data_IF_633072537369
#
_entry.id   IF_633072537369
#
_cell.length_a   1.000
_cell.length_b   1.000
_cell.length_c   1.000
_cell.angle_alpha   90.00
_cell.angle_beta   90.00
_cell.angle_gamma   90.00
#
_symmetry.space_group_name_H-M   'P 1'
#
loop_
_entity.id
_entity.type
_entity.pdbx_description
1 polymer ?
#
# COMPACT_ATOMS: atom_id res chain seq x y z
N UNK A 1 6.46 -11.33 18.54
CA UNK A 1 5.83 -10.24 19.33
C UNK A 1 6.05 -9.02 19.06
N UNK A 2 7.31 -8.61 19.71
CA UNK A 2 7.57 -6.87 19.37
C UNK A 2 7.86 -7.03 18.12
N UNK A 3 8.52 -7.79 17.58
CA UNK A 3 8.24 -7.02 15.98
C UNK A 3 6.81 -6.95 14.97
N UNK A 4 6.48 -7.92 15.46
CA UNK A 4 4.73 -7.47 15.10
C UNK A 4 4.23 -6.08 15.70
N UNK A 5 4.47 -5.80 16.87
CA UNK A 5 4.10 -4.61 17.47
C UNK A 5 5.01 -3.32 16.91
N UNK A 6 6.41 -3.30 16.78
CA UNK A 6 7.16 -2.71 15.74
C UNK A 6 6.58 -2.21 14.52
N UNK A 7 6.04 -3.38 14.15
CA UNK A 7 5.75 -3.01 12.41
C UNK A 7 4.24 -2.70 12.41
N UNK A 8 3.10 -2.83 13.36
CA UNK A 8 2.00 -1.88 13.63
C UNK A 8 1.75 -0.31 14.06
N UNK A 9 3.02 -0.12 14.70
CA UNK A 9 4.04 1.28 15.13
C UNK A 9 4.07 2.15 13.77
N UNK A 10 5.02 1.17 12.78
CA UNK A 10 5.71 1.49 11.56
C UNK A 10 4.20 1.67 10.57
N UNK A 11 3.55 1.29 10.46
CA UNK A 11 2.49 0.71 9.31
C UNK A 11 1.18 2.37 10.10
N UNK A 12 1.33 2.26 11.32
CA UNK A 12 0.09 3.33 11.85
C UNK A 12 0.88 4.85 11.27
N UNK A 13 2.06 4.79 11.46
CA UNK A 13 2.59 6.06 10.86
C UNK A 13 2.53 6.21 9.44
N UNK A 14 3.13 5.22 8.62
CA UNK A 14 2.85 5.41 6.92
C UNK A 14 1.58 5.79 6.51
N UNK A 15 0.67 5.30 7.46
CA UNK A 15 -1.20 5.59 6.86
C UNK A 15 -1.10 7.01 7.48
N UNK A 16 -0.36 7.32 8.14
CA UNK A 16 -0.53 8.94 8.56
C UNK A 16 -0.03 9.59 7.55
N UNK A 17 1.20 9.55 7.17
CA UNK A 17 2.42 9.83 5.98
C UNK A 17 1.56 10.40 4.65
N UNK A 18 0.83 9.02 4.70
CA UNK A 18 0.61 8.99 3.26
C UNK A 18 -1.32 9.58 3.27
N UNK A 19 -1.36 9.38 4.08
CA UNK A 19 -3.26 10.42 4.18
C UNK A 19 -3.20 11.59 4.53
N UNK A 20 -1.79 12.47 4.88
CA UNK A 20 -0.85 14.01 5.00
C UNK A 20 -1.01 14.61 3.28
N UNK A 21 -0.51 13.21 2.54
CA UNK A 21 0.26 13.41 1.32
C UNK A 21 -0.96 13.16 0.38
N UNK A 22 -1.73 12.36 0.32
CA UNK A 22 -3.03 11.93 -0.51
C UNK A 22 -3.49 13.28 -1.38
N UNK A 23 -4.15 14.40 -0.88
CA UNK A 23 -4.47 15.32 -1.92
C UNK A 23 -3.78 16.16 -2.57
N UNK A 24 -1.78 15.62 -2.61
CA UNK A 24 -1.07 16.44 -3.47
C UNK A 24 -0.27 15.29 -4.28
N UNK A 25 -0.57 13.77 -4.15
CA UNK A 25 -0.46 13.20 -5.53
C UNK A 25 -0.81 12.88 -6.53
N UNK A 26 -0.37 11.98 -7.56
CA UNK A 26 -0.96 11.84 -8.77
C UNK A 26 -1.97 10.31 -8.34
N UNK A 27 -3.28 10.13 -8.76
CA UNK A 27 -4.33 9.30 -8.21
C UNK A 27 -3.64 7.61 -8.11
N UNK A 28 -2.98 7.59 -9.77
CA UNK A 28 -2.55 6.31 -9.75
C UNK A 28 -1.65 5.37 -8.73
N UNK A 29 -0.68 6.78 -8.38
CA UNK A 29 0.68 6.32 -7.68
C UNK A 29 -0.59 6.25 -6.22
N UNK A 30 -1.20 7.45 -5.62
CA UNK A 30 -1.91 7.22 -4.63
C UNK A 30 -2.22 5.93 -4.23
N UNK A 31 -2.81 5.42 -5.38
CA UNK A 31 -3.26 3.65 -5.31
C UNK A 31 -2.55 3.25 -5.28
N UNK A 32 -1.46 3.27 -5.85
CA UNK A 32 -0.21 2.15 -5.39
C UNK A 32 0.48 2.01 -4.31
N UNK A 33 0.62 3.11 -3.83
CA UNK A 33 0.90 3.48 -2.24
C UNK A 33 -0.09 2.41 -1.18
N UNK A 34 -1.61 3.04 -1.42
CA UNK A 34 -2.34 2.33 -0.62
C UNK A 34 -2.82 0.90 -1.03
N UNK A 35 -2.82 0.36 -2.35
CA UNK A 35 -2.43 -1.43 -2.25
C UNK A 35 -1.31 -1.83 -1.36
N UNK A 36 -0.30 -1.17 -1.52
CA UNK A 36 1.08 -1.66 -1.07
C UNK A 36 0.75 -2.05 0.88
N UNK A 37 0.69 -0.70 1.26
CA UNK A 37 0.07 -0.43 2.97
C UNK A 37 -1.24 -1.85 3.26
N UNK A 38 -1.85 -2.12 2.01
CA UNK A 38 -3.00 -3.22 2.57
C UNK A 38 -2.11 -4.38 2.53
N UNK A 39 -1.22 -4.71 1.77
CA UNK A 39 -0.50 -5.66 1.36
C UNK A 39 0.03 -6.01 2.53
N UNK A 40 1.30 -5.09 3.20
CA UNK A 40 1.52 -4.94 4.32
C UNK A 40 0.62 -5.04 5.50
N UNK A 41 -0.42 -4.59 5.78
CA UNK A 41 -1.60 -4.67 6.54
C UNK A 41 -2.07 -6.01 6.92
N UNK A 42 -2.22 -6.61 5.57
CA UNK A 42 -2.62 -8.37 5.44
C UNK A 42 -1.63 -8.99 5.72
N UNK A 43 -0.13 -8.69 5.82
CA UNK A 43 1.07 -9.64 6.09
C UNK A 43 1.18 -9.69 7.47
N UNK A 44 0.56 -8.38 8.16
CA UNK A 44 0.95 -7.84 9.50
C UNK A 44 -0.18 -8.92 10.24
N UNK A 45 -1.93 -9.47 9.77
CA UNK A 45 -3.16 -10.35 10.21
C UNK A 45 -2.12 -11.64 9.84
N UNK A 46 -1.59 -11.99 9.41
CA UNK A 46 -1.11 -13.15 9.38
C UNK A 46 -0.21 -13.75 9.98
N UNK A 47 0.77 -12.90 10.18
CA UNK A 47 1.57 -13.17 11.67
C UNK A 47 0.68 -12.70 12.96
N UNK A 48 0.10 -12.07 13.25
CA UNK A 48 -0.88 -12.04 14.41
C UNK A 48 -1.54 -13.32 14.49
N UNK A 49 -2.11 -13.94 13.35
CA UNK A 49 -3.19 -15.24 13.52
C UNK A 49 -2.25 -16.66 13.68
N UNK A 50 -0.72 -16.60 13.24
CA UNK A 50 0.39 -17.70 13.67
C UNK A 50 0.40 -17.53 14.87
N UNK A 51 0.68 -16.12 15.60
CA UNK A 51 0.82 -15.94 17.07
C UNK A 51 -0.78 -16.90 17.82
N UNK A 52 -1.61 -16.78 17.33
CA UNK A 52 -2.61 -17.31 17.93
C UNK A 52 -2.92 -18.70 17.93
N UNK A 53 -2.89 -18.97 17.08
CA UNK A 53 -1.85 -20.28 16.67
C UNK A 53 -1.53 -20.90 17.34
N UNK A 54 0.00 -20.41 17.70
CA UNK A 54 1.19 -20.90 18.88
C UNK A 54 0.50 -20.78 20.01
N UNK A 55 -0.31 -19.85 20.86
CA UNK A 55 -0.98 -19.68 21.90
C UNK A 55 -1.80 -20.47 22.56
N UNK A 56 -2.49 -21.34 21.38
CA UNK A 56 -3.40 -22.19 21.19
C UNK A 56 -2.94 -23.45 21.95
N UNK A 57 -1.73 -23.96 21.26
CA UNK A 57 -0.71 -24.79 21.15
C UNK A 57 -0.61 -25.27 22.16
N UNK A 58 0.21 -23.65 23.07
CA UNK A 58 0.25 -23.89 24.52
C UNK A 58 -0.40 -24.31 25.41
N UNK A 59 -1.84 -23.17 25.04
CA UNK A 59 -2.83 -23.67 26.21
C UNK A 59 -3.34 -25.23 26.01
N UNK A 60 -2.93 -26.15 25.10
CA UNK A 60 -3.30 -27.24 24.75
C UNK A 60 -2.27 -28.36 25.55
N UNK A 61 -1.00 -27.31 25.41
CA UNK A 61 0.16 -28.04 26.17
C UNK A 61 0.49 -27.72 27.99
N UNK A 62 -0.93 -27.14 28.07
CA UNK A 62 -1.30 -26.54 29.76
C UNK A 62 -0.36 -25.62 30.35
N UNK A 63 0.69 -25.20 29.52
CA UNK A 63 1.47 -24.00 30.30
C UNK A 63 0.40 -23.11 30.61
N UNK A 64 0.92 -22.53 32.21
CA UNK A 64 0.42 -21.54 32.88
C UNK A 64 0.50 -20.22 31.81
N UNK A 65 1.44 -19.90 31.22
CA UNK A 65 1.79 -18.47 30.79
C UNK A 65 0.41 -18.46 29.23
N UNK A 66 -0.08 -19.54 29.25
CA UNK A 66 -0.74 -19.32 27.24
C UNK A 66 -1.67 -18.10 27.75
N UNK A 67 -2.75 -18.16 28.83
CA UNK A 67 -3.91 -17.02 29.30
C UNK A 67 -3.33 -15.72 29.24
N UNK A 68 -2.29 -15.34 29.63
CA UNK A 68 -1.24 -13.98 29.66
C UNK A 68 -1.13 -13.75 28.04
N UNK A 69 -0.16 -14.63 27.61
CA UNK A 69 -0.20 -14.68 26.06
C UNK A 69 -0.80 -14.26 25.38
N UNK A 70 -2.25 -15.17 25.56
CA UNK A 70 -3.25 -14.59 25.04
C UNK A 70 -3.82 -13.32 24.54
N UNK A 71 -4.17 -12.79 25.83
CA UNK A 71 -3.94 -11.06 26.15
C UNK A 71 -3.39 -9.92 25.31
N UNK A 72 -2.12 -10.78 25.19
CA UNK A 72 -0.99 -9.82 24.72
C UNK A 72 -1.46 -9.90 22.97
N UNK A 73 -1.65 -11.21 22.64
CA UNK A 73 -2.05 -11.32 21.02
C UNK A 73 -2.90 -10.69 20.82
N UNK A 74 -4.24 -10.52 21.84
CA UNK A 74 -5.32 -9.88 21.65
C UNK A 74 -4.88 -8.67 21.31
N UNK A 75 -4.54 -8.01 22.45
CA UNK A 75 -3.84 -6.37 22.05
C UNK A 75 -3.19 -6.13 20.91
N UNK A 76 -2.81 -6.91 20.52
CA UNK A 76 -2.14 -6.82 19.05
C UNK A 76 -2.97 -6.96 17.85
N UNK A 77 -3.87 -7.61 17.81
CA UNK A 77 -5.18 -7.65 17.27
C UNK A 77 -6.37 -6.39 16.82
N UNK A 78 -6.48 -5.91 18.17
CA UNK A 78 -7.05 -5.11 18.67
C UNK A 78 -6.72 -3.78 18.20
N UNK A 79 -5.40 -3.41 17.81
CA UNK A 79 -4.37 -2.61 17.48
C UNK A 79 -4.74 -2.55 15.94
N UNK A 80 -4.87 -3.58 15.35
CA UNK A 80 -4.52 -4.35 13.63
C UNK A 80 -5.81 -3.61 13.07
N UNK A 81 -7.21 -4.29 13.75
CA UNK A 81 -8.63 -3.51 13.54
C UNK A 81 -8.23 -2.29 13.49
N UNK A 82 -7.98 -1.54 14.31
CA UNK A 82 -7.74 -0.18 14.17
C UNK A 82 -7.21 0.29 13.36
N UNK A 83 -6.14 0.14 13.16
CA UNK A 83 -5.14 0.51 11.82
C UNK A 83 -5.65 -0.37 10.68
N UNK A 84 -6.32 -1.24 10.68
CA UNK A 84 -7.05 -1.10 9.08
C UNK A 84 -8.67 -0.28 8.96
N UNK A 85 -8.98 -0.10 10.29
CA UNK A 85 -10.53 1.29 10.22
C UNK A 85 -9.46 1.96 9.73
N UNK A 86 -8.29 2.83 10.15
CA UNK A 86 -7.58 4.15 10.01
C UNK A 86 -7.29 4.18 8.68
N UNK A 87 -6.89 3.12 8.10
CA UNK A 87 -6.90 3.40 6.26
C UNK A 87 -7.71 3.16 5.50
N UNK A 88 -9.25 2.21 5.89
CA UNK A 88 -10.15 2.41 5.38
C UNK A 88 -10.56 3.94 5.19
N UNK A 89 -10.90 4.85 6.68
CA UNK A 89 -11.41 5.98 6.77
C UNK A 89 -10.56 6.95 6.18
N UNK A 90 -8.98 7.02 6.22
CA UNK A 90 -8.61 8.23 5.81
C UNK A 90 -7.58 7.68 4.73
N UNK A 91 -7.64 6.85 3.87
CA UNK A 91 -7.03 6.79 2.63
C UNK A 91 -8.10 6.35 1.37
N UNK A 92 -8.82 4.85 1.97
CA UNK A 92 -9.45 4.46 1.02
C UNK A 92 -10.86 5.05 0.41
N UNK A 93 -11.39 5.50 1.36
CA UNK A 93 -12.57 6.17 1.55
C UNK A 93 -12.19 7.83 0.61
N UNK A 94 -11.26 8.61 1.17
CA UNK A 94 -10.96 9.49 -0.23
C UNK A 94 -10.40 9.73 -1.60
N UNK A 95 -9.89 8.29 -1.40
CA UNK A 95 -9.52 7.59 -3.11
C UNK A 95 -10.46 7.14 -3.80
N UNK A 96 -11.20 7.22 -3.02
CA UNK A 96 -12.68 6.27 -4.16
C UNK A 96 -13.23 7.39 -4.24
N UNK A 97 -13.35 8.58 -3.75
CA UNK A 97 -13.83 9.86 -3.85
C UNK A 97 -13.58 10.65 -5.08
N UNK A 98 -12.05 10.38 -5.42
CA UNK A 98 -10.92 11.02 -6.22
C UNK A 98 -11.45 10.48 -7.55
N UNK A 99 -11.88 9.01 -7.83
CA UNK A 99 -11.67 8.05 -8.93
C UNK A 99 -12.45 8.56 -9.85
N UNK A 100 -11.15 8.62 -10.86
CA UNK A 100 -10.84 8.45 -12.03
C UNK A 100 -12.23 9.29 -13.15
N UNK A 101 -11.85 9.79 -13.92
CA UNK A 101 -12.65 10.42 -15.11
C UNK A 101 -12.05 8.50 -15.88
N UNK A 102 -13.22 7.61 -15.78
CA UNK A 102 -13.01 6.56 -16.64
C UNK A 102 -13.06 6.92 -18.35
N UNK A 103 -11.58 7.04 -18.68
CA UNK A 103 -11.58 6.88 -19.93
C UNK A 103 -11.88 5.76 -20.80
N UNK A 104 -12.77 4.98 -20.76
CA UNK A 104 -13.20 3.85 -21.22
C UNK A 104 -12.66 4.28 -22.71
N UNK A 105 -11.31 4.66 -23.26
CA UNK A 105 -11.22 4.36 -24.69
C UNK A 105 -11.05 3.03 -24.71
N UNK A 106 -12.87 2.58 -25.20
CA UNK A 106 -12.74 2.10 -26.58
C UNK A 106 -11.53 2.18 -27.38
N UNK A 107 -10.69 0.97 -27.97
CA UNK A 107 -9.37 0.82 -29.26
C UNK A 107 -10.02 1.40 -30.50
N UNK A 108 -10.61 2.19 -31.42
CA UNK A 108 -11.00 2.34 -32.17
C UNK A 108 -10.17 3.64 -33.18
N UNK A 109 -8.75 2.45 -33.03
CA UNK A 109 -8.06 2.92 -33.92
C UNK A 109 -8.20 4.12 -34.96
N UNK A 110 -8.15 5.26 -35.02
CA UNK A 110 -7.71 6.63 -35.60
C UNK A 110 -6.64 7.10 -34.95
N UNK A 111 -4.78 7.31 -34.95
CA UNK A 111 -4.18 8.28 -35.34
C UNK A 111 -5.00 9.48 -34.62
N UNK A 112 -3.91 10.26 -33.28
CA UNK A 112 -3.19 11.73 -33.30
C UNK A 112 -2.50 11.50 -31.80
N UNK A 113 -1.54 11.50 -31.17
CA UNK A 113 -0.77 11.49 -29.83
C UNK A 113 -1.28 12.93 -29.54
N UNK A 114 -1.74 12.69 -28.20
CA UNK A 114 -1.54 13.65 -27.34
C UNK A 114 -1.70 13.95 -25.51
N UNK A 115 -0.79 12.90 -25.44
CA UNK A 115 0.16 12.26 -23.99
C UNK A 115 1.43 12.53 -23.96
N UNK A 116 2.29 12.84 -24.70
CA UNK A 116 3.48 12.50 -25.22
C UNK A 116 4.09 14.00 -24.22
N UNK A 117 3.22 15.04 -24.17
CA UNK A 117 3.82 15.90 -24.12
C UNK A 117 4.30 16.05 -22.35
N UNK A 118 4.11 15.43 -21.26
CA UNK A 118 3.97 15.78 -19.92
C UNK A 118 5.16 14.64 -19.84
N UNK A 119 5.39 13.76 -20.01
CA UNK A 119 6.27 12.72 -19.48
C UNK A 119 7.57 12.40 -19.71
N UNK A 120 8.14 13.56 -20.95
CA UNK A 120 9.72 13.26 -21.36
C UNK A 120 10.00 14.04 -20.74
N UNK A 121 9.97 15.44 -19.90
CA UNK A 121 10.93 16.46 -19.03
C UNK A 121 11.19 16.37 -17.89
N UNK A 122 11.06 14.83 -17.32
CA UNK A 122 11.23 14.87 -16.01
C UNK A 122 12.36 13.66 -16.05
N UNK A 123 12.17 12.44 -16.58
CA UNK A 123 13.41 11.54 -17.01
C UNK A 123 14.40 11.76 -18.04
N UNK A 124 15.74 11.58 -17.03
CA UNK A 124 17.25 11.97 -17.71
C UNK A 124 17.42 10.32 -18.23
N UNK A 125 17.19 9.40 -18.05
CA UNK A 125 17.17 8.24 -18.68
C UNK A 125 16.04 8.61 -20.38
N UNK A 126 15.48 8.91 -20.51
CA UNK A 126 14.47 8.69 -21.25
C UNK A 126 14.91 10.08 -22.86
N UNK A 127 15.75 11.06 -22.10
CA UNK A 127 16.63 11.89 -23.27
C UNK A 127 17.48 11.28 -23.53
N UNK A 128 18.30 10.40 -23.23
CA UNK A 128 19.39 9.94 -23.93
C UNK A 128 19.10 8.59 -24.97
N UNK A 129 17.54 7.91 -24.38
CA UNK A 129 17.27 7.28 -25.40
C UNK A 129 16.71 7.77 -26.66
N UNK A 130 15.90 9.05 -26.09
CA UNK A 130 15.38 9.83 -27.47
C UNK A 130 16.56 10.40 -28.23
N UNK A 131 17.46 11.09 -27.69
CA UNK A 131 18.74 11.59 -28.81
C UNK A 131 19.12 10.32 -29.40
N UNK A 132 19.38 9.08 -28.88
CA UNK A 132 19.68 7.73 -29.70
C UNK A 132 18.86 7.30 -30.31
N UNK A 133 17.74 7.45 -30.42
CA UNK A 133 16.53 7.52 -31.37
C UNK A 133 16.58 8.61 -32.47
N UNK A 134 16.65 10.17 -32.19
CA UNK A 134 16.85 10.62 -33.47
C UNK A 134 18.12 10.76 -33.92
N UNK A 135 19.36 9.93 -33.45
CA UNK A 135 20.19 9.85 -34.28
C UNK A 135 20.23 9.17 -35.23
N UNK A 136 19.44 7.85 -34.89
CA UNK A 136 19.23 6.95 -35.88
C UNK A 136 18.25 7.00 -36.65
N UNK A 137 17.46 8.10 -36.78
CA UNK A 137 16.86 8.20 -37.64
C UNK A 137 17.06 9.54 -38.61
N UNK A 138 18.48 10.10 -38.46
CA UNK A 138 18.95 11.67 -39.06
C UNK A 138 20.08 10.54 -39.97
N UNK A 139 20.49 9.49 -39.87
CA UNK A 139 21.37 8.71 -40.91
C UNK A 139 20.59 7.78 -41.87
#
# INVERSE_FOLDING_TARGET
MKQVDSRLEELEIRVEDEARRLDRLHPLDAKHNVDLLEQDIRQTEQAINSLFGDVQSLREGRYPQAPELHKRVQKLHQRWVALRSLLHSRLITPLSSISFPVEERTVTRQTRTVLETRLVDTNAHFRQLQECVEWCRNK
#
